data_IF_512649606311
#
_entry.id   IF_512649606311
#
_cell.length_a   1.000
_cell.length_b   1.000
_cell.length_c   1.000
_cell.angle_alpha   90.00
_cell.angle_beta   90.00
_cell.angle_gamma   90.00
#
_symmetry.space_group_name_H-M   'P 1'
#
loop_
_entity.id
_entity.type
_entity.pdbx_description
1 polymer ?
#
# COMPACT_ATOMS: atom_id res chain seq x y z
N UNK A 1 15.22 -1.76 -17.95
CA UNK A 1 16.18 -1.48 -16.84
C UNK A 1 15.48 -2.44 -15.37
N UNK A 2 15.79 -3.35 -15.50
CA UNK A 2 15.61 -4.04 -14.52
C UNK A 2 15.28 -3.95 -13.09
N UNK A 3 14.37 -3.74 -12.63
CA UNK A 3 14.40 -3.51 -10.77
C UNK A 3 14.75 -4.74 -9.75
N UNK A 4 16.56 -4.70 -9.92
CA UNK A 4 17.05 -6.11 -8.98
C UNK A 4 16.76 -5.94 -7.41
N UNK A 5 16.11 -6.89 -7.11
CA UNK A 5 15.17 -7.30 -5.60
C UNK A 5 16.78 -7.59 -4.94
N UNK A 6 16.76 -7.57 -3.55
CA UNK A 6 18.33 -7.81 -2.88
C UNK A 6 18.03 -8.88 -1.58
N UNK A 7 18.86 -9.75 -1.91
CA UNK A 7 18.68 -11.38 -1.25
C UNK A 7 19.15 -11.34 -0.11
N UNK A 8 20.20 -10.84 0.69
CA UNK A 8 20.86 -10.97 1.78
C UNK A 8 20.13 -10.86 3.01
N UNK A 9 18.96 -10.44 2.84
CA UNK A 9 17.77 -9.99 3.67
C UNK A 9 16.92 -10.93 4.38
N UNK A 10 16.59 -12.19 3.32
CA UNK A 10 15.88 -12.66 4.00
C UNK A 10 16.53 -13.72 5.42
N UNK A 11 17.77 -13.97 5.37
CA UNK A 11 18.12 -14.76 6.00
C UNK A 11 18.57 -14.20 7.51
N UNK A 12 18.76 -13.01 7.97
CA UNK A 12 19.35 -12.52 8.99
C UNK A 12 17.87 -11.93 9.61
N UNK A 13 16.55 -11.63 9.17
CA UNK A 13 15.52 -11.25 9.59
C UNK A 13 14.45 -12.60 9.95
N UNK A 14 14.90 -13.29 9.37
CA UNK A 14 13.76 -14.36 9.86
C UNK A 14 13.99 -14.72 11.62
N UNK A 15 14.57 -14.61 12.36
CA UNK A 15 14.62 -14.64 13.46
C UNK A 15 14.70 -13.11 14.57
N UNK A 16 13.76 -11.78 13.92
CA UNK A 16 13.67 -10.97 14.90
C UNK A 16 12.17 -9.95 14.31
N UNK A 17 11.86 -10.43 13.04
CA UNK A 17 10.08 -9.61 12.91
C UNK A 17 9.48 -10.50 12.04
N UNK A 18 8.29 -10.93 12.34
CA UNK A 18 7.56 -11.59 11.44
C UNK A 18 6.41 -10.65 10.45
N UNK A 19 7.20 -11.05 8.91
CA UNK A 19 7.45 -10.22 7.53
C UNK A 19 6.45 -10.65 6.69
N UNK A 20 6.18 -10.13 5.76
CA UNK A 20 4.83 -10.40 4.90
C UNK A 20 5.83 -11.44 3.68
N UNK A 21 7.15 -11.51 3.86
CA UNK A 21 8.29 -11.36 2.71
C UNK A 21 8.22 -12.42 1.99
N UNK A 22 7.52 -13.59 1.92
CA UNK A 22 7.39 -15.25 1.18
C UNK A 22 6.93 -14.59 -0.48
N UNK A 23 6.43 -13.83 -1.02
CA UNK A 23 6.82 -13.45 -2.34
C UNK A 23 7.72 -12.54 -2.88
N UNK A 24 8.44 -12.03 -2.39
CA UNK A 24 9.41 -10.77 -2.15
C UNK A 24 10.44 -12.26 -2.39
N UNK A 25 10.84 -13.17 -1.77
CA UNK A 25 11.81 -14.61 -1.15
C UNK A 25 11.71 -15.64 -2.76
N UNK A 26 10.16 -15.39 -3.33
CA UNK A 26 9.97 -15.96 -4.67
C UNK A 26 10.44 -15.49 -5.97
N UNK A 27 9.88 -13.75 -5.60
CA UNK A 27 10.73 -12.92 -6.85
C UNK A 27 12.32 -12.95 -6.55
N UNK A 28 12.94 -13.34 -5.56
CA UNK A 28 14.59 -13.02 -5.61
C UNK A 28 15.15 -14.26 -6.40
N UNK A 29 14.43 -15.46 -6.15
CA UNK A 29 14.83 -16.84 -6.82
C UNK A 29 14.70 -16.40 -8.66
N UNK A 30 13.73 -15.89 -9.16
CA UNK A 30 13.99 -15.12 -10.52
C UNK A 30 15.16 -14.75 -10.68
N UNK A 31 15.51 -13.72 -10.28
CA UNK A 31 16.61 -12.73 -10.46
C UNK A 31 18.23 -13.34 -10.34
N UNK A 32 18.32 -14.30 -9.33
CA UNK A 32 19.70 -14.86 -9.70
C UNK A 32 19.97 -16.35 -9.72
N UNK A 33 18.95 -17.41 -9.92
CA UNK A 33 18.94 -18.38 -10.35
C UNK A 33 18.05 -19.22 -11.55
N UNK A 34 17.93 -18.09 -12.08
CA UNK A 34 17.06 -18.35 -13.97
C UNK A 34 16.34 -19.48 -13.82
N UNK A 35 15.93 -20.30 -12.22
CA UNK A 35 14.86 -21.07 -11.97
C UNK A 35 13.76 -21.04 -12.56
N UNK A 36 13.16 -20.66 -13.78
CA UNK A 36 11.73 -21.24 -14.08
C UNK A 36 11.27 -22.70 -12.60
N UNK A 37 10.11 -22.74 -12.71
CA UNK A 37 9.28 -23.47 -12.58
C UNK A 37 9.22 -24.26 -13.72
N UNK A 38 10.10 -24.67 -14.48
CA UNK A 38 10.13 -25.42 -15.84
C UNK A 38 10.01 -26.35 -15.57
N UNK A 39 10.17 -27.44 -14.23
CA UNK A 39 10.32 -29.03 -13.91
C UNK A 39 8.65 -29.53 -13.64
N UNK A 40 7.82 -29.04 -13.98
CA UNK A 40 5.99 -29.05 -13.69
C UNK A 40 5.03 -28.73 -14.93
N UNK A 41 5.68 -27.70 -15.68
CA UNK A 41 4.95 -27.02 -16.51
C UNK A 41 3.64 -26.28 -16.11
N UNK A 42 3.75 -25.91 -14.44
CA UNK A 42 3.03 -24.44 -14.26
C UNK A 42 3.62 -23.17 -14.68
N UNK A 43 2.72 -22.48 -15.22
CA UNK A 43 3.38 -21.28 -15.56
C UNK A 43 3.35 -20.08 -14.24
N UNK A 44 4.21 -19.12 -14.30
CA UNK A 44 4.42 -18.04 -13.02
C UNK A 44 2.92 -17.00 -13.08
N UNK A 45 2.22 -16.89 -13.85
CA UNK A 45 0.73 -16.81 -14.13
C UNK A 45 -0.15 -17.43 -13.01
N UNK A 46 -0.27 -18.80 -13.19
CA UNK A 46 -0.41 -19.89 -12.20
C UNK A 46 0.11 -19.97 -10.55
N UNK A 47 0.88 -19.63 -10.77
CA UNK A 47 1.96 -19.39 -9.24
C UNK A 47 1.03 -18.08 -8.82
N UNK A 48 1.64 -17.43 -9.25
CA UNK A 48 0.48 -15.92 -8.87
C UNK A 48 -0.34 -16.20 -8.62
N UNK A 49 -1.61 -16.48 -8.92
CA UNK A 49 -2.98 -16.95 -9.31
C UNK A 49 -3.23 -17.31 -7.72
N UNK A 50 -2.58 -18.43 -7.52
CA UNK A 50 -2.93 -19.77 -6.35
C UNK A 50 -2.10 -19.41 -5.37
N UNK A 51 -0.51 -19.26 -5.04
CA UNK A 51 0.50 -19.06 -4.20
C UNK A 51 0.57 -17.20 -3.54
N UNK A 52 0.18 -16.29 -4.26
CA UNK A 52 0.15 -15.12 -4.58
C UNK A 52 -1.19 -14.63 -3.45
N UNK A 53 -2.06 -15.10 -4.26
CA UNK A 53 -3.58 -14.51 -3.51
C UNK A 53 -3.71 -15.36 -2.11
N UNK A 54 -2.71 -16.54 -2.07
CA UNK A 54 -2.99 -17.39 -0.73
C UNK A 54 -2.42 -16.78 0.47
N UNK A 55 -1.11 -16.65 -0.30
CA UNK A 55 -0.21 -16.06 1.02
C UNK A 55 -0.79 -14.36 1.28
N UNK A 56 -1.38 -13.63 0.30
CA UNK A 56 -1.79 -12.81 1.03
C UNK A 56 -3.05 -12.74 1.77
N UNK A 57 -3.84 -13.43 1.30
CA UNK A 57 -5.08 -13.51 2.17
C UNK A 57 -5.16 -13.61 3.34
N UNK A 58 -3.93 -15.40 3.70
CA UNK A 58 -3.46 -15.75 4.62
C UNK A 58 -2.50 -15.21 6.17
N UNK A 59 -2.08 -14.13 5.12
CA UNK A 59 -1.22 -13.21 5.54
C UNK A 59 -1.94 -11.85 5.72
N UNK A 60 -3.37 -11.85 5.76
CA UNK A 60 -3.66 -10.40 6.10
C UNK A 60 -3.82 -9.55 7.00
N UNK A 61 -3.40 -9.92 8.20
CA UNK A 61 -3.23 -9.70 9.44
C UNK A 61 -1.48 -10.35 9.57
N UNK A 62 -0.74 -8.88 10.55
CA UNK A 62 0.35 -9.10 11.36
C UNK A 62 -0.01 -10.11 12.83
N UNK A 63 0.96 -11.15 12.78
CA UNK A 63 0.49 -11.81 13.58
C UNK A 63 0.79 -11.39 15.28
N UNK A 64 -0.11 -10.70 15.81
CA UNK A 64 0.64 -9.60 16.67
C UNK A 64 -0.42 -10.04 18.43
N UNK A 65 0.30 -10.49 19.25
CA UNK A 65 -0.07 -11.33 20.11
C UNK A 65 -1.04 -10.74 20.90
N UNK A 66 -0.81 -9.24 21.40
CA UNK A 66 -1.44 -8.53 22.09
C UNK A 66 -3.15 -8.44 21.29
N UNK A 67 -3.01 -7.88 19.68
CA UNK A 67 -3.96 -7.76 18.96
C UNK A 67 -5.21 -8.52 19.00
N UNK A 68 -6.56 -8.21 18.97
CA UNK A 68 -7.78 -9.24 19.60
C UNK A 68 -8.20 -9.35 17.78
N UNK A 69 -9.40 -10.18 17.36
CA UNK A 69 -10.01 -9.87 16.36
C UNK A 69 -10.82 -8.90 16.06
N UNK A 70 -10.77 -7.75 17.22
CA UNK A 70 -12.42 -7.45 16.86
C UNK A 70 -11.50 -6.01 15.97
N UNK A 71 -12.41 -5.67 15.08
CA UNK A 71 -11.81 -4.04 14.20
C UNK A 71 -13.00 -3.14 14.31
N UNK A 72 -12.52 -2.01 13.79
CA UNK A 72 -13.57 -0.81 13.37
C UNK A 72 -12.68 -0.20 12.46
N UNK A 73 -14.09 0.49 11.80
CA UNK A 73 -13.75 1.56 11.28
C UNK A 73 -13.42 2.52 11.50
N UNK A 74 -12.37 3.86 11.18
CA UNK A 74 -12.00 5.09 11.48
C UNK A 74 -12.78 5.68 10.27
N UNK A 75 -14.23 6.85 11.01
CA UNK A 75 -14.44 7.41 9.56
C UNK A 75 -13.56 8.70 9.18
N UNK A 76 -12.90 8.94 8.11
CA UNK A 76 -11.84 9.98 7.56
C UNK A 76 -13.12 10.76 6.54
N UNK A 77 -13.73 10.72 7.02
CA UNK A 77 -14.82 11.81 5.92
C UNK A 77 -15.00 13.52 6.16
N UNK A 78 -14.12 13.84 7.28
CA UNK A 78 -13.62 15.16 7.36
C UNK A 78 -12.22 15.57 6.93
N UNK A 79 -11.47 14.36 6.09
CA UNK A 79 -10.19 14.93 5.29
C UNK A 79 -10.31 14.61 4.18
N UNK A 80 -11.70 13.90 3.59
CA UNK A 80 -11.64 13.75 2.17
C UNK A 80 -11.24 15.27 1.40
N UNK A 81 -10.65 15.02 0.71
CA UNK A 81 -10.38 16.68 -0.47
C UNK A 81 -9.96 15.78 -2.00
N UNK A 82 -10.50 14.62 -2.37
CA UNK A 82 -10.70 14.70 -3.77
C UNK A 82 -11.62 13.06 -3.63
N UNK A 83 -12.12 12.95 -5.09
CA UNK A 83 -12.84 11.93 -5.28
C UNK A 83 -11.70 11.02 -5.97
N UNK A 84 -12.27 9.17 -5.84
CA UNK A 84 -11.56 8.43 -6.63
C UNK A 84 -12.20 8.30 -8.01
N UNK A 85 -13.76 8.59 -8.28
CA UNK A 85 -13.86 9.16 -9.74
C UNK A 85 -13.19 10.68 -10.59
N UNK A 86 -12.51 10.35 -11.88
CA UNK A 86 -11.86 11.67 -12.33
C UNK A 86 -12.93 11.43 -14.04
N UNK A 87 -13.12 12.53 -13.89
CA UNK A 87 -13.97 13.06 -14.91
C UNK A 87 -13.40 13.76 -16.64
N UNK A 88 -12.15 14.35 -16.04
CA UNK A 88 -11.43 14.93 -16.94
C UNK A 88 -9.65 15.15 -16.66
N UNK A 89 -8.92 14.16 -17.48
CA UNK A 89 -7.54 14.13 -16.99
C UNK A 89 -6.91 15.84 -17.38
N UNK A 90 -5.94 16.12 -16.78
CA UNK A 90 -5.23 17.01 -15.95
C UNK A 90 -6.00 18.10 -16.04
N UNK A 91 -7.37 18.11 -15.16
CA UNK A 91 -7.36 19.65 -15.00
C UNK A 91 -7.83 19.53 -13.36
N UNK A 92 -6.83 18.78 -12.31
CA UNK A 92 -6.10 19.36 -11.39
C UNK A 92 -6.95 18.54 -10.33
N UNK A 93 -8.30 18.12 -10.05
CA UNK A 93 -8.67 17.43 -9.58
C UNK A 93 -8.81 15.67 -9.90
N UNK A 94 -9.47 15.26 -8.71
CA UNK A 94 -9.76 13.95 -9.08
C UNK A 94 -8.80 12.57 -8.61
N UNK A 95 -8.74 11.37 -9.10
CA UNK A 95 -7.90 10.31 -8.77
C UNK A 95 -6.87 10.33 -9.46
N UNK A 96 -5.35 11.31 -8.85
CA UNK A 96 -4.48 11.38 -9.42
C UNK A 96 -4.41 11.91 -10.89
N UNK A 97 -5.49 12.81 -10.98
CA UNK A 97 -5.77 13.28 -12.61
C UNK A 97 -5.23 12.77 -14.04
N UNK A 98 -5.32 11.68 -13.90
CA UNK A 98 -5.17 10.41 -15.06
C UNK A 98 -7.02 10.48 -15.75
N UNK A 99 -7.77 11.07 -15.22
CA UNK A 99 -8.93 10.90 -16.34
C UNK A 99 -9.66 9.60 -16.02
N UNK A 100 -10.63 9.52 -16.56
CA UNK A 100 -12.03 8.27 -16.64
C UNK A 100 -11.42 7.18 -16.89
N UNK A 101 -10.34 6.90 -17.84
CA UNK A 101 -9.92 5.40 -18.49
C UNK A 101 -9.17 4.98 -17.29
N UNK A 102 -8.80 5.46 -15.68
CA UNK A 102 -7.37 4.96 -15.29
C UNK A 102 -8.15 5.07 -13.80
N UNK A 103 -9.31 5.50 -13.59
CA UNK A 103 -9.29 5.96 -12.31
C UNK A 103 -10.15 5.02 -11.36
N UNK A 104 -11.02 4.81 -10.21
CA UNK A 104 -11.69 3.68 -9.83
C UNK A 104 -12.90 3.61 -9.51
N UNK A 105 -13.62 4.03 -10.51
CA UNK A 105 -15.57 4.27 -11.04
C UNK A 105 -15.37 2.27 -10.84
N UNK A 106 -14.94 1.69 -11.41
CA UNK A 106 -14.93 0.23 -11.57
C UNK A 106 -14.73 -0.48 -10.03
N UNK A 107 -14.29 0.05 -8.85
CA UNK A 107 -13.92 -0.74 -7.88
C UNK A 107 -15.56 -0.99 -7.28
N UNK A 108 -15.22 -2.14 -6.78
CA UNK A 108 -17.07 -2.86 -6.33
C UNK A 108 -17.64 -2.21 -5.03
N UNK A 109 -17.76 -1.14 -5.08
CA UNK A 109 -18.40 -0.48 -3.60
C UNK A 109 -19.43 -1.72 -2.71
N UNK A 110 -19.43 -2.75 -3.20
CA UNK A 110 -20.16 -3.69 -2.27
C UNK A 110 -19.09 -4.36 -0.90
N UNK A 111 -17.70 -4.01 -1.22
CA UNK A 111 -17.17 -4.75 -0.72
C UNK A 111 -16.96 -4.69 0.82
N UNK A 112 -17.57 -4.85 1.53
CA UNK A 112 -17.73 -4.81 3.35
C UNK A 112 -16.49 -4.95 3.90
N UNK A 113 -15.91 -6.13 3.39
CA UNK A 113 -14.66 -6.74 4.40
C UNK A 113 -14.00 -7.46 3.51
N UNK A 114 -12.43 -7.62 3.67
CA UNK A 114 -11.86 -7.91 2.88
C UNK A 114 -10.16 -9.37 3.68
N UNK A 115 -10.43 -10.58 3.85
CA UNK A 115 -10.11 -11.25 5.07
C UNK A 115 -10.20 -11.20 6.04
N UNK A 116 -11.55 -10.87 6.52
CA UNK A 116 -11.90 -10.51 7.39
C UNK A 116 -12.01 -9.19 8.58
N UNK A 117 -11.61 -8.46 7.80
CA UNK A 117 -11.15 -7.00 7.96
C UNK A 117 -11.79 -5.96 7.53
N UNK A 118 -13.09 -4.94 8.47
CA UNK A 118 -13.86 -4.10 7.58
C UNK A 118 -13.50 -3.66 6.49
N UNK A 119 -13.57 -2.77 5.84
CA UNK A 119 -13.19 -2.12 5.05
C UNK A 119 -14.22 -1.49 4.30
N UNK A 120 -14.43 -0.15 3.96
CA UNK A 120 -15.67 0.99 3.51
C UNK A 120 -15.27 1.73 2.30
N UNK A 121 -15.32 1.63 1.44
CA UNK A 121 -15.14 2.38 -0.39
C UNK A 121 -16.45 3.03 -1.06
N UNK A 122 -17.70 2.96 -0.51
CA UNK A 122 -18.56 3.64 -1.01
C UNK A 122 -18.57 4.92 -1.11
N UNK A 123 -18.12 5.98 -0.48
CA UNK A 123 -17.67 7.06 -0.02
C UNK A 123 -17.40 7.32 -1.77
N UNK A 124 -16.47 6.87 -2.45
CA UNK A 124 -15.91 7.13 -3.67
C UNK A 124 -14.74 8.32 -3.58
N UNK A 125 -14.21 8.56 -1.82
CA UNK A 125 -13.47 9.04 -2.24
C UNK A 125 -12.43 9.31 -0.64
N UNK A 126 -10.76 10.37 -0.93
CA UNK A 126 -9.89 10.00 -0.70
C UNK A 126 -9.66 11.59 0.20
N UNK A 127 -8.52 11.82 1.33
CA UNK A 127 -7.81 12.11 1.15
C UNK A 127 -6.27 12.03 0.23
N UNK A 128 -6.21 12.82 -0.39
CA UNK A 128 -5.28 12.97 -1.05
C UNK A 128 -4.00 13.94 -1.34
N UNK A 129 -3.23 13.41 -1.28
CA UNK A 129 -1.63 14.50 -1.30
C UNK A 129 -1.35 15.05 -2.41
N UNK A 130 -1.11 16.03 -3.19
CA UNK A 130 -0.45 15.37 -4.57
C UNK A 130 0.84 15.59 -4.12
N UNK A 131 1.67 15.08 -6.01
CA UNK A 131 2.81 14.66 -5.77
C UNK A 131 3.66 16.44 -5.57
N UNK A 132 4.65 16.51 -4.44
CA UNK A 132 5.13 17.55 -4.20
C UNK A 132 4.16 18.47 -2.80
N UNK A 133 3.16 18.60 -2.20
CA UNK A 133 2.49 19.25 -1.61
C UNK A 133 2.97 18.53 0.16
N UNK A 134 3.41 20.03 0.63
CA UNK A 134 3.65 20.17 2.24
C UNK A 134 2.70 19.81 2.86
N UNK A 135 1.90 18.84 3.14
CA UNK A 135 0.51 19.31 3.99
C UNK A 135 1.00 18.46 5.40
N UNK A 136 -0.38 18.97 6.00
CA UNK A 136 -0.65 17.90 7.70
C UNK A 136 -2.48 17.94 7.83
N UNK A 137 -2.69 16.80 7.71
CA UNK A 137 -3.91 16.67 8.51
C UNK A 137 -4.43 15.55 9.83
N UNK A 138 -5.21 16.03 10.02
CA UNK A 138 -5.49 15.09 12.22
C UNK A 138 -6.80 14.62 11.41
N UNK A 139 -6.57 13.30 12.09
CA UNK A 139 -8.18 12.93 12.58
C UNK A 139 -8.30 11.97 13.93
N UNK A 140 -9.18 12.45 14.62
CA UNK A 140 -9.48 11.63 15.96
C UNK A 140 -9.69 10.39 16.01
N UNK A 141 -9.26 9.46 16.82
CA UNK A 141 -9.33 7.56 16.86
C UNK A 141 -10.38 7.71 18.29
N UNK A 142 -9.71 8.27 19.26
CA UNK A 142 -10.04 7.94 20.71
C UNK A 142 -10.88 6.51 20.62
N UNK A 143 -9.09 6.00 20.76
CA UNK A 143 -10.02 4.44 21.46
C UNK A 143 -8.26 3.61 21.64
N UNK A 144 -8.46 2.92 21.83
CA UNK A 144 -7.17 1.56 22.41
C UNK A 144 -7.57 0.66 20.82
N UNK A 145 -5.97 0.97 19.88
CA UNK A 145 -5.72 0.10 19.35
C UNK A 145 -4.54 -1.13 19.57
N UNK A 146 -4.52 -2.24 18.92
CA UNK A 146 -3.26 -3.27 18.89
C UNK A 146 -2.83 -2.79 17.76
N UNK A 147 -3.51 -2.39 16.23
CA UNK A 147 -2.90 -1.93 15.44
C UNK A 147 -3.83 -1.27 14.70
N UNK A 148 -2.98 -0.18 13.50
CA UNK A 148 -3.72 0.82 12.67
C UNK A 148 -3.46 0.28 11.03
N UNK A 149 -4.41 -0.12 10.35
CA UNK A 149 -4.49 -0.63 9.54
C UNK A 149 -4.69 0.56 8.04
N UNK A 150 -4.13 0.91 7.56
CA UNK A 150 -4.03 1.71 6.11
C UNK A 150 -4.38 1.08 4.69
N UNK A 151 -5.60 1.50 4.42
CA UNK A 151 -5.56 1.28 2.66
C UNK A 151 -5.32 2.32 2.17
N UNK A 152 -4.42 2.61 1.14
CA UNK A 152 -3.70 3.36 0.28
C UNK A 152 -3.18 3.22 -1.04
N UNK A 153 -3.15 4.00 -1.76
CA UNK A 153 -2.34 4.31 -3.02
C UNK A 153 -1.11 5.18 -3.35
N UNK A 154 -0.01 5.00 -3.51
CA UNK A 154 0.68 5.93 -4.51
C UNK A 154 0.63 6.03 -5.94
N UNK A 155 0.86 7.35 -6.32
CA UNK A 155 1.24 7.37 -7.76
C UNK A 155 3.23 8.18 -7.86
N UNK A 156 3.26 7.73 -8.72
CA UNK A 156 4.84 8.14 -9.01
C UNK A 156 4.65 8.95 -11.07
N UNK A 157 4.00 10.45 -11.03
CA UNK A 157 3.81 10.66 -12.35
C UNK A 157 5.20 10.68 -13.65
N UNK A 158 4.99 9.25 -14.55
CA UNK A 158 5.87 9.38 -15.64
C UNK A 158 6.99 10.39 -16.15
N UNK A 159 6.38 11.62 -15.98
CA UNK A 159 7.30 12.73 -16.05
C UNK A 159 8.68 12.30 -15.18
N UNK A 160 7.99 12.26 -13.88
CA UNK A 160 8.99 12.46 -12.85
C UNK A 160 9.73 11.13 -12.29
N UNK A 161 9.17 9.68 -13.13
CA UNK A 161 9.82 8.74 -13.45
C UNK A 161 11.43 8.19 -13.41
N UNK A 162 11.58 9.29 -14.86
CA UNK A 162 13.35 9.59 -15.14
C UNK A 162 14.05 10.22 -13.83
N UNK A 163 13.48 11.60 -13.32
CA UNK A 163 14.38 12.04 -12.51
C UNK A 163 14.24 11.11 -11.05
N UNK A 164 13.43 10.28 -10.85
CA UNK A 164 13.48 9.23 -10.14
C UNK A 164 13.88 8.15 -9.91
N UNK A 165 13.95 7.78 -11.14
CA UNK A 165 15.13 6.72 -11.43
C UNK A 165 16.86 6.74 -11.25
N UNK A 166 17.18 8.19 -11.60
CA UNK A 166 18.37 8.82 -12.26
C UNK A 166 18.57 9.23 -10.36
N UNK A 167 17.84 9.57 -10.02
CA UNK A 167 18.28 9.82 -8.40
C UNK A 167 17.87 9.11 -7.18
N UNK A 168 17.57 7.78 -7.65
CA UNK A 168 17.31 6.75 -7.28
C UNK A 168 18.38 5.81 -5.78
N UNK A 169 19.79 6.01 -6.79
CA UNK A 169 21.06 5.91 -5.94
C UNK A 169 21.29 6.75 -4.91
N UNK A 170 20.97 7.75 -4.89
CA UNK A 170 21.23 9.13 -3.84
C UNK A 170 20.15 9.48 -2.83
N UNK A 171 18.84 9.08 -3.62
CA UNK A 171 18.10 9.61 -2.63
C UNK A 171 17.68 8.00 -1.33
N UNK A 172 18.04 6.77 -2.09
CA UNK A 172 18.11 5.49 -1.71
C UNK A 172 19.05 5.38 -0.44
N UNK A 173 19.29 6.35 0.25
CA UNK A 173 20.66 5.89 1.17
C UNK A 173 20.40 4.80 2.04
N UNK A 174 18.89 4.11 2.09
CA UNK A 174 19.26 2.78 2.25
C UNK A 174 17.79 1.73 1.74
N UNK A 175 18.83 1.32 1.13
CA UNK A 175 17.63 -0.01 0.39
C UNK A 175 16.66 -0.48 0.75
N UNK A 176 16.36 -0.77 2.56
CA UNK A 176 15.97 -1.47 3.52
C UNK A 176 14.65 -1.04 3.72
N UNK A 177 14.60 0.32 3.99
CA UNK A 177 13.51 1.56 4.46
C UNK A 177 12.71 1.88 3.25
N UNK A 178 12.95 2.20 2.06
CA UNK A 178 11.87 2.84 0.96
C UNK A 178 12.35 4.49 1.06
N UNK A 179 11.31 5.04 0.34
CA UNK A 179 11.49 6.57 0.05
C UNK A 179 10.52 7.11 1.03
N UNK A 180 10.70 7.65 2.27
CA UNK A 180 9.51 8.57 2.59
C UNK A 180 8.49 9.32 2.24
N UNK A 181 7.14 9.12 2.09
CA UNK A 181 6.53 9.76 1.16
C UNK A 181 5.03 10.16 2.25
N UNK A 182 5.12 9.59 3.47
CA UNK A 182 3.76 10.18 4.49
C UNK A 182 4.56 9.77 5.63
N UNK A 183 4.40 10.57 6.99
CA UNK A 183 4.71 10.42 7.95
C UNK A 183 3.61 10.53 9.11
N UNK A 184 3.14 9.53 10.03
CA UNK A 184 2.34 9.36 10.51
C UNK A 184 2.76 9.85 12.03
N UNK A 185 2.43 10.54 12.80
CA UNK A 185 2.54 10.78 14.26
C UNK A 185 1.22 10.30 15.06
N UNK A 186 1.34 9.95 16.00
CA UNK A 186 -0.21 9.14 16.68
C UNK A 186 0.48 9.79 18.04
N UNK A 187 -0.96 10.10 18.60
CA UNK A 187 -0.82 11.15 20.00
C UNK A 187 -1.51 10.17 20.72
N UNK A 188 -0.98 9.79 21.89
CA UNK A 188 -1.78 9.00 22.93
C UNK A 188 -2.44 9.88 23.91
N UNK A 189 -3.55 9.51 25.02
CA UNK A 189 -3.76 9.98 25.61
C UNK A 189 -3.09 10.47 26.98
N UNK A 190 -2.16 9.14 27.27
CA UNK A 190 -0.99 9.42 28.28
C UNK A 190 0.02 10.91 27.84
N UNK A 191 0.11 11.80 26.56
CA UNK A 191 0.45 12.72 26.03
C UNK A 191 1.50 12.43 25.45
N UNK A 192 2.34 10.68 25.07
CA UNK A 192 3.82 10.19 24.72
C UNK A 192 2.75 9.94 23.25
N UNK A 193 4.16 10.23 22.14
CA UNK A 193 3.71 10.33 20.82
C UNK A 193 4.75 9.07 20.24
N UNK A 194 4.33 8.40 18.99
CA UNK A 194 4.65 7.53 18.36
C UNK A 194 4.58 8.26 16.70
N UNK A 195 5.62 7.69 15.78
CA UNK A 195 5.73 8.17 14.84
C UNK A 195 6.61 6.79 13.75
N UNK A 196 5.60 6.91 12.65
CA UNK A 196 6.18 5.57 11.50
C UNK A 196 5.88 6.88 10.57
N UNK A 197 6.16 6.04 9.40
CA UNK A 197 6.28 6.08 7.70
C UNK A 197 5.97 5.33 7.00
N UNK A 198 5.34 5.89 6.35
CA UNK A 198 4.78 5.42 4.64
C UNK A 198 6.13 5.52 4.04
N UNK A 199 6.47 4.78 3.63
CA UNK A 199 7.81 4.59 2.26
C UNK A 199 7.49 3.61 0.63
N UNK A 200 7.54 4.74 -0.44
CA UNK A 200 7.67 4.07 -1.38
C UNK A 200 8.14 3.10 -1.50
N UNK A 201 8.35 2.05 -2.30
CA UNK A 201 9.00 0.56 -2.30
C UNK A 201 8.95 -0.31 -1.31
N UNK A 202 8.40 0.10 -0.05
CA UNK A 202 8.66 -0.58 0.78
C UNK A 202 7.43 -1.35 1.42
N UNK A 203 6.61 0.13 1.70
CA UNK A 203 4.83 0.16 2.44
C UNK A 203 4.30 0.44 0.89
N UNK A 204 4.42 0.82 0.35
CA UNK A 204 3.80 0.77 -0.95
C UNK A 204 3.79 1.37 -2.47
N UNK A 205 3.68 0.91 -3.82
CA UNK A 205 4.06 1.34 -4.63
C UNK A 205 3.24 1.84 -6.08
N UNK A 206 4.00 2.00 -6.63
CA UNK A 206 2.38 2.59 -8.03
C UNK A 206 1.38 2.45 -7.95
N UNK A 207 0.16 2.35 -7.98
CA UNK A 207 -1.40 2.44 -8.02
C UNK A 207 -1.52 1.46 -9.44
N UNK A 208 -1.02 2.23 -10.31
CA UNK A 208 -0.96 2.05 -11.59
C UNK A 208 -0.09 1.03 -12.24
N UNK A 209 -0.41 0.21 -12.63
CA UNK A 209 0.70 -1.34 -12.86
C UNK A 209 0.09 -1.47 -14.29
N UNK A 210 1.39 -1.44 -15.76
CA UNK A 210 1.51 -1.86 -16.22
C UNK A 210 1.61 -3.57 -16.47
N UNK A 211 0.01 -3.82 -16.92
CA UNK A 211 0.23 -5.62 -16.51
C UNK A 211 0.70 -6.31 -17.83
N UNK A 212 1.21 -6.00 -18.74
CA UNK A 212 1.87 -6.84 -20.00
C UNK A 212 3.45 -6.85 -19.17
N UNK A 213 3.46 -5.74 -18.68
CA UNK A 213 5.46 -5.66 -18.05
C UNK A 213 5.84 -6.64 -16.64
N UNK A 214 6.29 -7.69 -17.05
CA UNK A 214 6.17 -8.54 -15.57
C UNK A 214 7.24 -7.91 -14.40
N UNK A 215 8.08 -6.75 -14.88
CA UNK A 215 8.55 -6.27 -13.69
C UNK A 215 7.82 -5.05 -13.31
N UNK A 216 6.34 -4.54 -14.14
CA UNK A 216 5.60 -4.01 -13.09
C UNK A 216 4.49 -4.81 -12.49
N UNK A 217 4.29 -6.06 -13.16
CA UNK A 217 3.77 -6.59 -12.42
C UNK A 217 3.97 -7.17 -10.78
N UNK A 218 5.34 -7.58 -10.54
CA UNK A 218 6.27 -7.33 -9.63
C UNK A 218 6.41 -6.90 -8.75
N UNK A 219 6.76 -5.59 -8.73
CA UNK A 219 6.16 -3.87 -8.52
C UNK A 219 5.37 -4.02 -7.24
N UNK A 220 4.24 -4.56 -7.05
CA UNK A 220 3.48 -4.29 -6.83
C UNK A 220 2.71 -5.34 -5.38
N UNK A 221 4.25 -5.70 -5.17
CA UNK A 221 4.53 -6.87 -4.30
C UNK A 221 5.43 -6.37 -3.77
N UNK A 222 4.90 -5.50 -2.41
CA UNK A 222 5.74 -4.40 -1.60
C UNK A 222 6.18 -5.31 -0.28
N UNK A 223 7.01 -5.28 0.18
CA UNK A 223 7.90 -5.68 1.41
C UNK A 223 6.97 -5.86 2.80
N UNK A 224 6.56 -4.78 3.15
CA UNK A 224 5.77 -5.17 4.33
C UNK A 224 4.50 -4.36 4.51
N UNK A 225 3.83 -4.69 3.31
CA UNK A 225 2.09 -4.44 2.83
C UNK A 225 1.87 -5.03 1.52
N UNK A 226 0.53 -5.46 1.97
CA UNK A 226 -0.09 -6.57 1.07
C UNK A 226 -0.75 -5.74 -0.47
N UNK A 227 -1.02 -6.08 -1.19
CA UNK A 227 -1.74 -6.02 -2.62
C UNK A 227 -3.68 -6.14 -1.74
N UNK A 228 -4.20 -4.89 -1.55
CA UNK A 228 -5.24 -5.06 -0.90
C UNK A 228 -6.41 -5.63 -1.78
N UNK A 229 -6.20 -4.90 -3.57
CA UNK A 229 -7.09 -4.78 -4.41
C UNK A 229 -6.56 -5.05 -5.56
N UNK A 230 -6.70 -5.83 -6.09
CA UNK A 230 -6.52 -5.96 -7.61
C UNK A 230 -7.72 -5.64 -8.78
N UNK A 231 -7.90 -4.70 -9.42
CA UNK A 231 -9.00 -4.89 -10.52
C UNK A 231 -8.58 -3.98 -11.78
N UNK A 232 -9.43 -4.17 -12.97
CA UNK A 232 -9.36 -3.39 -13.92
C UNK A 232 -10.15 -1.74 -13.69
N UNK A 233 -9.12 -1.11 -14.52
CA UNK A 233 -9.07 0.53 -14.59
C UNK A 233 -10.31 0.33 -16.38
N UNK A 234 -11.07 1.12 -16.45
CA UNK A 234 -12.06 1.48 -17.65
C UNK A 234 -11.41 1.11 -18.73
N UNK A 235 -9.65 1.66 -18.83
CA UNK A 235 -8.91 1.23 -20.04
C UNK A 235 -8.44 -0.39 -20.07
N UNK A 236 -8.13 -1.21 -18.83
CA UNK A 236 -7.59 -2.12 -19.26
C UNK A 236 -8.62 -3.05 -19.44
N UNK A 237 -10.11 -3.05 -19.13
CA UNK A 237 -11.62 -3.44 -19.58
C UNK A 237 -11.17 -3.37 -20.96
N UNK A 238 -11.67 -1.81 -21.69
CA UNK A 238 -11.55 -1.90 -23.15
C UNK A 238 -10.05 -2.36 -24.37
N UNK A 239 -9.50 -2.47 -23.47
CA UNK A 239 -8.15 -3.14 -24.33
C UNK A 239 -8.21 -4.56 -23.57
N UNK A 240 -8.37 -4.89 -23.04
CA UNK A 240 -8.70 -6.42 -22.44
C UNK A 240 -7.41 -6.77 -21.68
N UNK A 241 -6.56 -5.92 -21.07
CA UNK A 241 -5.70 -6.14 -20.17
C UNK A 241 -5.97 -7.36 -19.11
N UNK A 242 -5.16 -7.35 -18.38
CA UNK A 242 -5.18 -8.04 -16.68
C UNK A 242 -5.37 -6.81 -15.47
N UNK A 243 -5.57 -7.22 -14.61
CA UNK A 243 -5.86 -5.70 -13.42
C UNK A 243 -4.40 -5.14 -13.50
N UNK A 244 -4.92 -3.95 -13.46
CA UNK A 244 -4.02 -2.53 -13.82
C UNK A 244 -4.14 -1.71 -12.32
N UNK A 245 -5.06 -1.46 -12.10
CA UNK A 245 -5.36 -1.02 -10.35
C UNK A 245 -4.93 -1.50 -9.25
N UNK A 246 -4.25 -1.21 -8.25
CA UNK A 246 -3.81 -1.35 -7.10
C UNK A 246 -4.02 -0.91 -5.91
N UNK A 247 -4.48 -1.37 -5.09
CA UNK A 247 -4.94 -0.50 -3.58
C UNK A 247 -4.00 -1.27 -2.86
N UNK A 248 -2.94 -0.71 -1.79
CA UNK A 248 -2.45 -1.67 -1.23
C UNK A 248 -3.02 -1.44 0.67
N UNK A 249 -2.85 -2.37 1.28
CA UNK A 249 -3.07 -2.20 2.78
C UNK A 249 -1.86 -2.53 3.55
N UNK A 250 -1.59 -1.94 4.44
CA UNK A 250 -0.25 -1.73 5.63
C UNK A 250 -1.02 -1.69 6.87
N UNK A 251 -0.15 -2.62 8.14
CA UNK A 251 -0.66 -3.02 8.98
C UNK A 251 0.35 -2.64 10.04
N UNK A 252 0.52 -1.12 10.65
CA UNK A 252 1.73 -0.99 11.84
C UNK A 252 0.98 -0.95 12.77
N UNK A 253 1.50 -2.02 13.51
CA UNK A 253 1.64 -2.48 15.03
C UNK A 253 1.62 -1.51 16.33
N UNK A 254 0.47 -0.96 17.00
CA UNK A 254 0.43 -0.28 17.97
C UNK A 254 1.16 -0.94 19.72
N UNK A 255 2.62 -0.28 19.43
CA UNK A 255 3.34 -0.75 20.84
C UNK A 255 3.08 -0.85 21.87
N UNK A 256 2.24 1.02 22.32
CA UNK A 256 1.26 1.35 23.19
C UNK A 256 -0.10 0.66 23.07
N UNK A 257 -0.36 -0.72 23.25
CA UNK A 257 -1.89 -0.53 22.66
C UNK A 257 -2.46 -0.74 24.27
N UNK A 258 -1.83 -0.03 25.11
CA UNK A 258 -2.98 0.18 26.38
C UNK A 258 -2.69 1.48 26.63
N UNK A 259 -2.41 1.94 25.89
CA UNK A 259 -2.72 3.54 25.84
C UNK A 259 -3.41 3.98 24.80
N UNK A 260 -4.77 4.85 25.05
CA UNK A 260 -5.99 5.24 23.95
C UNK A 260 -5.39 6.02 22.91
N UNK A 261 -5.46 6.05 21.90
CA UNK A 261 -4.95 6.49 20.50
C UNK A 261 -5.92 7.89 20.55
N UNK A 262 -5.67 8.99 20.80
CA UNK A 262 -6.28 9.84 20.82
C UNK A 262 -6.39 10.80 19.17
N UNK A 263 -5.21 10.57 18.79
CA UNK A 263 -5.39 11.32 16.96
C UNK A 263 -4.13 11.13 16.55
N UNK A 264 -4.33 10.96 15.34
CA UNK A 264 -3.47 10.53 13.94
C UNK A 264 -2.82 11.63 13.46
N UNK A 265 -2.02 12.33 13.33
CA UNK A 265 -1.53 13.47 12.55
C UNK A 265 -0.61 12.83 10.70
N UNK A 266 -1.13 12.86 10.24
CA UNK A 266 -0.70 12.63 8.43
C UNK A 266 -0.49 13.83 7.97
N UNK A 267 1.01 13.67 7.67
CA UNK A 267 1.97 14.69 7.39
C UNK A 267 2.54 14.23 5.59
N UNK A 268 2.00 14.76 4.70
CA UNK A 268 2.71 14.91 3.33
C UNK A 268 4.12 15.54 3.17
N UNK A 269 5.16 14.93 3.16
CA UNK A 269 6.71 15.62 2.97
C UNK A 269 7.31 16.66 1.65
N UNK A 270 6.17 16.46 1.09
CA UNK A 270 6.67 17.21 -0.40
C UNK A 270 7.57 16.32 -1.72
N UNK A 271 7.05 15.06 -1.11
CA UNK A 271 7.92 14.03 -2.01
C UNK A 271 7.86 14.20 -3.52
N UNK A 272 8.26 13.73 -4.72
CA UNK A 272 7.74 13.89 -6.03
C UNK A 272 6.79 12.50 -5.98
N UNK A 273 6.19 11.79 -5.09
CA UNK A 273 4.95 10.72 -4.99
C UNK A 273 3.55 11.13 -4.28
N UNK A 274 2.55 11.23 -5.25
CA UNK A 274 1.38 11.22 -4.54
C UNK A 274 0.99 10.49 -3.92
N UNK A 275 0.28 10.79 -2.78
CA UNK A 275 0.04 10.08 -2.09
C UNK A 275 -1.63 10.06 -1.57
N UNK A 276 -2.60 8.69 -1.87
CA UNK A 276 -3.83 9.09 -1.31
C UNK A 276 -4.26 7.71 -0.12
N UNK A 277 -4.88 8.05 0.96
CA UNK A 277 -5.42 7.92 2.03
C UNK A 277 -7.34 7.00 1.74
N UNK A 278 -7.56 6.31 1.59
CA UNK A 278 -9.05 5.47 1.32
C UNK A 278 -9.65 5.37 2.24
N UNK A 279 -9.27 4.96 3.55
CA UNK A 279 -9.54 4.41 4.66
C UNK A 279 -8.60 4.19 6.20
N UNK A 280 -9.34 4.25 7.31
CA UNK A 280 -8.36 3.28 8.12
C UNK A 280 -9.36 2.52 8.87
N UNK A 281 -8.62 1.48 9.17
CA UNK A 281 -9.53 0.60 10.57
C UNK A 281 -8.35 0.19 11.56
N UNK A 282 -8.98 0.01 12.90
CA UNK A 282 -8.10 -0.14 13.90
C UNK A 282 -8.72 -1.56 13.93
N UNK A 283 -7.36 -2.51 14.59
CA UNK A 283 -7.84 -3.68 15.29
C UNK A 283 -7.46 -3.32 16.58
N UNK A 284 -8.89 -4.31 17.23
CA UNK A 284 -8.85 -3.95 18.96
C UNK A 284 -7.56 -4.67 19.93
N UNK A 285 -7.66 -4.18 20.96
CA UNK A 285 -6.91 -4.87 22.15
C UNK A 285 -7.17 -5.83 22.64
N UNK A 286 -6.40 -7.09 23.58
CA UNK A 286 -6.94 -8.32 23.42
C UNK A 286 -7.07 -7.75 25.48
#
# INVERSE_FOLDING_TARGET
MVFTFNPWLTVFRHKEAPLYGNMAAALYANGIWNNFPDSDNTSWEKYEAVYGRHIMRNYSRKPLYFASDQFRNISISGLYNESYIDNVKNDGSGWFDYGPDYDLRNLDIKLKDVGGIPADFSQKKCLLFKAREAARREIQINASAGSIILYHAADLNPADEKLFNDNFRDKYKDPLYGIPVVKYTVAYADGSTEIFTVNFGYHISKWLIDSRDKAAVFSKYVYDSRTFLSFKSEKAKQERYKDDVIIYQYEWPNKRCNSEVKSISIEAQGSDIGYALLGITIRGVK
#
